data_IF_302134923917
#
_entry.id   IF_302134923917
#
_cell.length_a   1.000
_cell.length_b   1.000
_cell.length_c   1.000
_cell.angle_alpha   90.00
_cell.angle_beta   90.00
_cell.angle_gamma   90.00
#
_symmetry.space_group_name_H-M   'P 1'
#
loop_
_entity.id
_entity.type
_entity.pdbx_description
1 polymer ?
#
# COMPACT_ATOMS: atom_id res chain seq x y z
N UNK A 1 -18.70 5.49 -8.63
CA UNK A 1 -19.16 6.53 -6.97
C UNK A 1 -20.61 7.52 -7.33
N UNK A 2 -21.46 6.98 -8.08
CA UNK A 2 -22.24 7.77 -8.30
C UNK A 2 -23.51 7.41 -7.92
N UNK A 3 -23.87 6.16 -7.55
CA UNK A 3 -24.78 5.97 -6.26
C UNK A 3 -24.44 4.96 -4.96
N UNK A 4 -24.00 6.08 -4.08
CA UNK A 4 -23.35 5.62 -2.61
C UNK A 4 -24.83 4.84 -2.05
N UNK A 5 -24.41 3.36 -1.31
CA UNK A 5 -25.50 2.81 -0.90
C UNK A 5 -25.34 2.77 1.08
N UNK A 6 -26.13 1.87 1.71
CA UNK A 6 -25.56 2.19 3.06
C UNK A 6 -24.67 0.86 3.46
N UNK A 7 -24.53 0.26 2.49
CA UNK A 7 -23.32 -0.26 2.49
C UNK A 7 -22.06 0.45 2.62
N UNK A 8 -21.93 1.32 1.81
CA UNK A 8 -20.72 2.45 1.45
C UNK A 8 -20.71 3.10 2.50
N UNK A 9 -21.57 3.81 3.55
CA UNK A 9 -21.49 4.57 4.33
C UNK A 9 -21.43 3.69 5.46
N UNK A 10 -21.51 2.24 5.61
CA UNK A 10 -21.03 1.44 6.64
C UNK A 10 -19.20 1.10 6.25
N UNK A 11 -18.86 1.16 5.89
CA UNK A 11 -17.27 0.79 5.46
C UNK A 11 -16.61 2.26 5.19
N UNK A 12 -17.38 3.81 4.88
CA UNK A 12 -16.57 5.12 5.19
C UNK A 12 -16.64 5.27 7.17
N UNK A 13 -17.91 4.70 7.62
CA UNK A 13 -17.46 4.65 8.92
C UNK A 13 -16.65 4.02 9.66
N UNK A 14 -16.43 2.41 9.21
CA UNK A 14 -15.51 1.94 9.85
C UNK A 14 -13.99 2.60 9.76
N UNK A 15 -13.96 3.41 8.50
CA UNK A 15 -12.42 3.63 8.28
C UNK A 15 -12.38 5.02 9.11
N UNK A 16 -13.40 6.15 9.20
CA UNK A 16 -13.49 6.94 10.60
C UNK A 16 -13.09 6.68 12.17
N UNK A 17 -13.76 5.52 12.30
CA UNK A 17 -13.82 5.04 13.33
C UNK A 17 -12.74 4.63 13.84
N UNK A 18 -12.02 4.00 12.86
CA UNK A 18 -10.37 3.62 12.83
C UNK A 18 -9.26 4.63 13.42
N UNK A 19 -9.56 5.75 12.16
CA UNK A 19 -8.72 7.16 12.10
C UNK A 19 -8.57 7.95 13.82
N UNK A 20 -10.04 7.46 14.19
CA UNK A 20 -10.51 8.39 15.29
C UNK A 20 -9.85 7.67 16.40
N UNK A 21 -10.01 5.88 16.47
CA UNK A 21 -9.24 5.44 17.84
C UNK A 21 -8.02 4.84 17.56
N UNK A 22 -7.24 5.55 16.65
CA UNK A 22 -5.74 5.23 16.05
C UNK A 22 -5.30 7.27 16.16
N UNK A 23 -6.20 8.16 16.41
CA UNK A 23 -5.51 9.54 16.25
C UNK A 23 -4.15 9.70 17.07
N UNK A 24 -3.48 8.59 18.04
CA UNK A 24 -2.42 9.14 18.84
C UNK A 24 -1.74 8.08 18.26
N UNK A 25 -1.85 7.03 17.41
CA UNK A 25 -0.82 6.13 16.58
C UNK A 25 0.10 6.75 15.86
N UNK A 26 1.28 6.38 15.50
CA UNK A 26 2.44 6.83 14.53
C UNK A 26 3.74 5.99 14.61
N UNK A 27 4.35 6.65 13.19
CA UNK A 27 5.59 5.83 12.82
C UNK A 27 6.92 6.64 13.85
N UNK A 28 7.28 5.82 14.79
CA UNK A 28 8.10 6.04 15.28
C UNK A 28 9.66 5.86 14.73
N UNK A 29 10.43 7.26 14.70
CA UNK A 29 11.71 7.10 13.73
C UNK A 29 12.84 7.52 14.88
N UNK A 30 13.97 6.41 14.73
CA UNK A 30 14.88 6.26 15.38
C UNK A 30 16.43 6.54 15.37
N UNK A 31 16.94 7.09 15.19
CA UNK A 31 18.77 7.13 14.87
C UNK A 31 19.02 6.09 14.20
N UNK A 32 19.77 5.08 13.15
CA UNK A 32 19.81 3.89 13.25
C UNK A 32 21.43 4.37 12.05
N UNK A 33 22.31 3.44 12.31
CA UNK A 33 23.64 3.34 11.98
C UNK A 33 23.52 2.98 10.33
N UNK A 34 22.69 1.90 9.71
CA UNK A 34 22.42 1.73 8.64
C UNK A 34 21.39 1.93 8.27
N UNK A 35 21.27 2.97 7.05
CA UNK A 35 20.31 3.14 5.56
C UNK A 35 20.00 1.86 4.97
N UNK A 36 19.18 0.91 5.15
CA UNK A 36 18.56 -0.28 4.43
C UNK A 36 17.59 0.17 3.46
N UNK A 37 17.13 0.44 2.40
CA UNK A 37 15.75 0.73 1.85
C UNK A 37 15.10 -1.20 1.90
N UNK A 38 14.14 -1.43 2.34
CA UNK A 38 13.77 -3.00 1.95
C UNK A 38 11.75 -2.07 1.63
N UNK A 39 11.83 -3.18 0.78
CA UNK A 39 10.43 -3.44 0.36
C UNK A 39 9.75 -4.30 0.75
N UNK A 40 7.95 -4.36 0.79
CA UNK A 40 7.65 -5.49 0.89
C UNK A 40 6.20 -5.52 0.20
N UNK A 41 5.58 -6.13 -0.46
CA UNK A 41 4.48 -5.99 -1.86
C UNK A 41 3.56 -7.41 -1.73
N UNK A 42 2.43 -6.91 -1.87
CA UNK A 42 0.94 -8.27 -1.53
C UNK A 42 0.06 -7.75 -2.70
N UNK A 43 -0.83 -8.83 -2.85
CA UNK A 43 -2.19 -8.44 -3.53
C UNK A 43 -3.60 -9.71 -2.82
N UNK A 44 -4.63 -9.04 -3.23
CA UNK A 44 -5.26 -9.94 -2.82
C UNK A 44 -6.35 -10.14 -3.62
N UNK A 45 -6.03 -10.53 -5.41
CA UNK A 45 -6.71 -11.67 -5.90
C UNK A 45 -8.30 -11.49 -5.66
N UNK A 46 -8.80 -10.51 -6.94
CA UNK A 46 -10.17 -10.49 -6.98
C UNK A 46 -10.67 -10.13 -5.70
N UNK A 47 -10.09 -9.55 -4.91
CA UNK A 47 -10.53 -8.83 -3.42
C UNK A 47 -11.86 -8.25 -3.58
N UNK A 48 -12.30 -7.17 -4.66
CA UNK A 48 -13.05 -6.87 -5.38
C UNK A 48 -14.51 -7.07 -5.31
N UNK A 49 -15.98 -7.19 -4.92
CA UNK A 49 -16.85 -8.13 -4.55
C UNK A 49 -17.89 -7.66 -6.23
N UNK A 50 -17.33 -6.25 -6.20
CA UNK A 50 -18.55 -6.33 -7.57
C UNK A 50 -17.54 -5.85 -8.70
N UNK A 51 -16.52 -5.60 -8.98
CA UNK A 51 -15.67 -5.88 -10.23
C UNK A 51 -14.54 -7.25 -10.41
N UNK A 52 -14.25 -7.61 -8.93
CA UNK A 52 -12.82 -8.52 -8.93
C UNK A 52 -11.52 -7.78 -9.20
N UNK A 53 -11.64 -7.02 -9.27
CA UNK A 53 -10.52 -6.64 -9.73
C UNK A 53 -9.51 -6.83 -8.24
N UNK A 54 -7.98 -7.07 -7.79
CA UNK A 54 -7.63 -6.90 -6.79
C UNK A 54 -7.13 -5.97 -6.43
N UNK A 55 -6.66 -5.62 -5.33
CA UNK A 55 -5.97 -4.70 -4.25
C UNK A 55 -4.47 -4.92 -4.28
N UNK A 56 -3.62 -3.65 -4.80
CA UNK A 56 -2.43 -4.52 -4.51
C UNK A 56 -1.61 -3.03 -3.77
N UNK A 57 -0.62 -3.99 -3.07
CA UNK A 57 -0.08 -2.97 -1.76
C UNK A 57 1.40 -3.31 -1.70
N UNK A 58 1.60 -1.99 -1.52
CA UNK A 58 3.32 -2.25 -0.91
C UNK A 58 3.85 -1.45 0.09
N UNK A 59 5.09 -1.79 1.37
CA UNK A 59 5.06 -0.61 2.12
C UNK A 59 6.82 -0.56 2.09
N UNK A 60 7.62 0.35 1.79
CA UNK A 60 8.96 0.15 2.10
C UNK A 60 9.61 1.38 3.51
N UNK A 61 10.24 0.40 3.87
CA UNK A 61 10.90 0.92 5.07
C UNK A 61 12.51 1.10 4.34
N UNK A 62 12.61 2.20 5.49
CA UNK A 62 14.15 2.79 5.06
C UNK A 62 14.66 3.22 6.35
N UNK A 63 15.35 2.40 7.08
CA UNK A 63 16.24 2.30 8.73
C UNK A 63 15.42 1.97 9.87
N UNK A 64 14.90 2.82 10.48
CA UNK A 64 13.98 2.62 11.74
C UNK A 64 12.63 2.55 11.22
N UNK A 65 12.04 2.97 9.91
CA UNK A 65 10.72 3.03 9.73
C UNK A 65 9.90 3.37 8.62
N UNK A 66 8.70 2.48 8.20
CA UNK A 66 8.09 2.99 6.89
C UNK A 66 8.06 4.46 6.30
N UNK A 67 8.92 4.48 5.12
CA UNK A 67 8.66 5.78 4.45
C UNK A 67 7.93 5.92 3.61
N UNK A 68 7.40 5.02 3.35
CA UNK A 68 6.69 5.25 1.47
C UNK A 68 5.64 3.64 1.61
N UNK A 69 4.13 3.93 1.40
CA UNK A 69 3.29 2.94 1.80
C UNK A 69 1.95 3.08 0.40
N UNK A 70 1.56 1.98 -0.15
CA UNK A 70 0.27 2.41 -1.03
C UNK A 70 -0.66 1.41 -0.67
N UNK A 71 -1.70 1.62 -0.94
CA UNK A 71 -3.39 0.18 -0.97
C UNK A 71 -3.73 0.65 -2.04
N UNK A 72 -3.84 0.58 -3.42
CA UNK A 72 -4.88 1.01 -4.79
C UNK A 72 -5.73 -0.47 -5.65
N UNK A 73 -6.43 -0.38 -5.68
CA UNK A 73 -7.21 -1.40 -6.74
C UNK A 73 -6.47 -1.06 -7.89
N UNK A 74 -5.95 -2.50 -8.52
CA UNK A 74 -5.97 -2.71 -9.87
C UNK A 74 -6.72 -2.15 -10.76
N UNK A 75 -6.22 -1.59 -12.38
CA UNK A 75 -6.95 -0.94 -13.44
C UNK A 75 -7.58 -2.08 -14.16
N UNK A 76 -7.06 -3.84 -13.91
CA UNK A 76 -7.60 -4.50 -14.72
C UNK A 76 -7.74 -5.40 -13.89
N UNK A 77 -8.62 -6.53 -14.34
CA UNK A 77 -8.53 -7.83 -13.56
C UNK A 77 -8.00 -9.12 -14.03
N UNK A 78 -7.03 -9.56 -13.02
CA UNK A 78 -6.07 -10.23 -12.97
C UNK A 78 -6.59 -11.67 -12.74
N UNK A 79 -6.30 -12.62 -14.19
CA UNK A 79 -6.82 -14.24 -14.39
C UNK A 79 -6.18 -15.21 -13.56
N UNK A 80 -5.39 -14.82 -12.44
CA UNK A 80 -4.60 -15.69 -11.29
C UNK A 80 -4.15 -14.71 -10.36
N UNK A 81 -4.07 -15.33 -9.26
CA UNK A 81 -3.51 -15.11 -7.83
C UNK A 81 -1.12 -14.37 -8.28
N UNK A 82 -0.76 -14.95 -9.64
CA UNK A 82 0.68 -15.01 -9.46
C UNK A 82 0.19 -14.01 -10.54
N UNK A 83 -0.58 -13.48 -11.38
CA UNK A 83 -0.79 -12.11 -12.73
C UNK A 83 -1.21 -11.18 -11.36
N UNK A 84 -1.95 -11.25 -10.52
CA UNK A 84 -2.36 -10.34 -9.52
C UNK A 84 -1.05 -9.48 -8.13
N UNK A 85 0.07 -10.61 -8.11
CA UNK A 85 1.34 -10.71 -6.95
C UNK A 85 2.43 -9.94 -8.31
N UNK A 86 2.29 -10.25 -9.61
CA UNK A 86 3.38 -9.43 -10.40
C UNK A 86 2.61 -7.76 -10.74
N UNK A 87 1.84 -7.71 -11.01
CA UNK A 87 1.14 -6.16 -11.27
C UNK A 87 1.46 -5.40 -9.54
N UNK A 88 1.16 -5.98 -8.63
CA UNK A 88 1.66 -5.55 -7.06
C UNK A 88 3.13 -5.22 -7.20
N UNK A 89 3.89 -6.49 -7.50
CA UNK A 89 5.43 -6.01 -7.59
C UNK A 89 5.74 -5.43 -8.66
N UNK A 90 5.61 -5.12 -9.86
CA UNK A 90 6.10 -3.91 -10.92
C UNK A 90 5.27 -2.80 -10.44
N UNK A 91 4.76 -2.72 -9.13
CA UNK A 91 4.30 -0.95 -9.06
C UNK A 91 5.06 -0.75 -7.81
N UNK A 92 5.63 -1.50 -6.90
CA UNK A 92 6.37 -1.68 -5.73
C UNK A 92 7.49 -1.70 -6.31
N UNK A 93 8.47 -2.12 -7.42
CA UNK A 93 9.37 -1.89 -8.26
C UNK A 93 9.97 -0.82 -8.92
N UNK A 94 8.67 -0.51 -9.59
CA UNK A 94 8.91 1.32 -10.17
C UNK A 94 9.07 2.37 -8.61
N UNK A 95 8.47 2.00 -7.50
CA UNK A 95 8.64 2.95 -6.35
C UNK A 95 10.24 2.30 -5.80
N UNK A 96 10.40 1.43 -5.61
CA UNK A 96 11.89 1.11 -5.06
C UNK A 96 13.05 1.45 -5.98
N UNK A 97 13.01 1.91 -7.30
CA UNK A 97 13.93 2.34 -8.10
C UNK A 97 13.73 3.94 -8.36
N UNK A 98 12.58 4.43 -7.91
CA UNK A 98 12.76 5.27 -7.64
C UNK A 98 12.60 6.31 -6.27
N UNK A 99 12.75 5.72 -5.24
CA UNK A 99 12.93 5.50 -3.97
C UNK A 99 14.85 5.22 -3.82
N UNK A 100 15.70 4.27 -4.37
CA UNK A 100 17.15 4.49 -4.50
C UNK A 100 17.48 5.65 -5.03
N UNK A 101 16.82 5.93 -5.91
CA UNK A 101 17.47 6.92 -6.50
C UNK A 101 17.63 8.09 -5.59
N UNK A 102 16.40 8.32 -5.07
CA UNK A 102 16.05 9.50 -3.99
C UNK A 102 17.53 9.43 -2.96
N UNK A 103 17.13 8.46 -2.52
CA UNK A 103 18.20 8.19 -1.28
C UNK A 103 19.43 8.43 -2.10
N UNK A 104 19.56 7.85 -2.90
CA UNK A 104 21.05 7.92 -3.16
C UNK A 104 21.74 9.69 -3.52
N UNK A 105 20.50 10.32 -3.76
CA UNK A 105 20.70 11.69 -4.36
C UNK A 105 21.29 12.74 -2.69
N UNK A 106 21.01 12.20 -1.99
CA UNK A 106 21.02 12.81 -0.26
C UNK A 106 22.35 11.75 0.56
N UNK A 107 22.78 11.18 -0.17
CA UNK A 107 24.20 10.19 -0.14
C UNK A 107 24.87 11.20 -0.38
#
# INVERSE_FOLDING_TARGET
MHNPSKLHLGDAMRILRYIAGTSDHGIWYSKVTSFTLTGFTDSDYAGNIDDRKSTSGFLFNLGSGAISGSSKKQEVVALSTSEAEYIATTSAACQAVWLRRLVAYFN
#
